data_IF_761356529702
#
_entry.id   IF_761356529702
#
_cell.length_a   1.000
_cell.length_b   1.000
_cell.length_c   1.000
_cell.angle_alpha   90.00
_cell.angle_beta   90.00
_cell.angle_gamma   90.00
#
_symmetry.space_group_name_H-M   'P 1'
#
loop_
_entity.id
_entity.type
_entity.pdbx_description
1 polymer ?
#
# COMPACT_ATOMS: atom_id res chain seq x y z
N UNK A 1 10.38 10.67 -3.08
CA UNK A 1 9.51 10.19 -2.72
C UNK A 1 9.15 9.26 -1.83
N UNK A 2 8.26 9.45 -0.28
CA UNK A 2 8.34 8.95 0.54
C UNK A 2 7.93 6.97 0.71
N UNK A 3 8.37 5.94 1.09
CA UNK A 3 7.97 4.65 0.51
C UNK A 3 6.68 4.43 1.25
N UNK A 4 6.23 4.98 2.51
CA UNK A 4 4.83 5.38 3.21
C UNK A 4 3.98 5.70 2.33
N UNK A 5 4.10 6.89 1.26
CA UNK A 5 3.29 7.06 0.62
C UNK A 5 2.44 6.47 -0.84
N UNK A 6 3.92 5.50 -1.34
CA UNK A 6 3.57 4.44 -1.86
C UNK A 6 2.76 3.49 -1.25
N UNK A 7 3.12 3.08 -0.01
CA UNK A 7 2.21 1.95 0.60
C UNK A 7 1.22 2.70 1.14
N UNK A 8 0.49 3.86 1.51
CA UNK A 8 -0.74 4.67 1.66
C UNK A 8 -1.42 4.44 0.27
N UNK A 9 -1.38 5.24 -0.75
CA UNK A 9 -1.71 4.37 -2.04
C UNK A 9 -2.43 3.30 -2.61
N UNK A 10 -1.56 2.16 -2.14
CA UNK A 10 -1.66 1.12 -2.83
C UNK A 10 -3.22 0.07 -2.33
N UNK A 11 -2.76 0.76 -0.32
CA UNK A 11 -4.25 0.37 0.34
C UNK A 11 -5.21 0.85 0.37
N UNK A 12 -5.39 1.92 -0.22
CA UNK A 12 -6.45 3.30 -0.59
C UNK A 12 -6.90 3.14 -2.28
N UNK A 13 -5.90 2.65 -2.78
CA UNK A 13 -6.84 1.86 -3.99
C UNK A 13 -7.58 0.56 -3.76
N UNK A 14 -6.85 -0.75 -3.26
CA UNK A 14 -7.63 -1.59 -2.42
C UNK A 14 -9.03 -1.70 -2.03
N UNK A 15 -8.85 -0.58 -1.04
CA UNK A 15 -9.61 -0.10 -0.16
C UNK A 15 -11.23 -0.01 -0.95
N UNK A 16 -10.67 0.73 -2.08
CA UNK A 16 -11.64 1.72 -2.82
C UNK A 16 -12.51 0.45 -3.86
N UNK A 17 -11.56 -0.65 -4.37
CA UNK A 17 -11.38 -1.95 -4.91
C UNK A 17 -12.68 -2.49 -4.32
N UNK A 18 -12.95 -2.72 -2.82
CA UNK A 18 -13.89 -3.45 -1.93
C UNK A 18 -15.15 -3.35 -2.77
N UNK A 19 -16.02 -2.27 -3.19
CA UNK A 19 -16.97 -1.77 -4.11
C UNK A 19 -17.12 -2.23 -5.26
N UNK A 20 -16.29 -2.60 -5.72
CA UNK A 20 -15.95 -3.05 -7.52
C UNK A 20 -16.25 -4.77 -7.35
N UNK A 21 -16.26 -5.16 -8.88
CA UNK A 21 -17.18 -6.45 -9.29
C UNK A 21 -15.93 -6.59 -9.82
N UNK A 22 -14.75 -5.40 -10.46
CA UNK A 22 -13.59 -6.68 -11.42
C UNK A 22 -12.68 -5.32 -10.53
N UNK A 23 -11.28 -5.75 -10.06
CA UNK A 23 -10.03 -4.74 -10.14
C UNK A 23 -9.10 -4.47 -11.00
N UNK A 24 -8.80 -3.51 -11.37
CA UNK A 24 -7.45 -4.14 -12.56
C UNK A 24 -6.18 -3.73 -11.85
N UNK A 25 -5.49 -4.95 -11.80
CA UNK A 25 -4.06 -5.18 -10.97
C UNK A 25 -3.27 -4.11 -11.39
N UNK A 26 -3.30 -3.72 -12.58
CA UNK A 26 -2.28 -2.77 -13.04
C UNK A 26 -2.36 -1.24 -12.88
N UNK A 27 -3.69 -0.95 -11.96
CA UNK A 27 -3.35 0.13 -11.18
C UNK A 27 -2.71 0.64 -9.90
N UNK A 28 -2.26 -0.53 -9.64
CA UNK A 28 -0.94 -0.86 -8.26
C UNK A 28 0.35 -1.52 -8.39
N UNK A 29 0.12 -1.09 -10.02
CA UNK A 29 1.75 -1.33 -10.37
C UNK A 29 3.02 -0.74 -10.44
N UNK A 30 4.05 -0.89 -10.58
CA UNK A 30 5.11 -0.25 -10.11
C UNK A 30 4.77 1.13 -11.40
N UNK A 31 4.51 1.24 -12.72
CA UNK A 31 4.44 1.93 -13.43
C UNK A 31 3.29 3.11 -12.97
N UNK A 32 2.31 2.82 -12.52
CA UNK A 32 1.07 3.54 -11.83
C UNK A 32 1.90 4.44 -10.83
N UNK A 33 2.91 4.22 -10.16
CA UNK A 33 4.03 5.09 -9.15
C UNK A 33 4.75 5.96 -9.21
N UNK A 34 5.11 5.49 -11.06
CA UNK A 34 6.89 6.11 -11.22
C UNK A 34 7.70 5.75 -10.59
N UNK A 35 7.93 3.98 -10.13
CA UNK A 35 9.04 3.89 -9.48
C UNK A 35 9.40 2.44 -10.04
N UNK A 36 10.91 2.19 -9.83
CA UNK A 36 11.67 0.75 -10.02
C UNK A 36 10.53 -0.13 -9.79
N UNK A 37 10.41 -1.26 -10.68
CA UNK A 37 10.26 -2.61 -10.29
C UNK A 37 10.52 -3.34 -9.64
N UNK A 38 12.14 -3.67 -9.02
CA UNK A 38 12.74 -4.03 -7.75
C UNK A 38 11.81 -3.36 -6.42
N UNK A 39 12.11 -2.18 -6.55
CA UNK A 39 11.31 -1.23 -5.54
C UNK A 39 9.87 -1.66 -5.14
N UNK A 40 9.02 -1.35 -6.07
CA UNK A 40 7.96 -1.99 -6.11
C UNK A 40 7.63 -3.70 -5.35
N UNK A 41 8.28 -4.00 -6.31
CA UNK A 41 8.12 -5.37 -5.83
C UNK A 41 8.80 -5.91 -4.08
N UNK A 42 9.79 -5.22 -3.33
CA UNK A 42 9.91 -5.11 -2.68
C UNK A 42 8.68 -4.54 -1.18
N UNK A 43 8.30 -3.71 -1.40
CA UNK A 43 6.95 -2.92 -1.42
C UNK A 43 5.82 -4.32 -1.14
N UNK A 44 5.91 -4.44 -2.20
CA UNK A 44 4.49 -5.70 -2.17
C UNK A 44 4.82 -7.05 -1.33
N UNK A 45 5.91 -7.39 -1.16
CA UNK A 45 6.39 -8.53 -0.32
C UNK A 45 6.36 -8.34 0.98
N UNK A 46 6.81 -6.75 1.40
CA UNK A 46 6.41 -6.60 2.93
C UNK A 46 5.08 -6.54 3.19
N UNK A 47 4.46 -5.74 2.24
CA UNK A 47 2.67 -5.97 2.35
C UNK A 47 1.98 -7.21 2.68
N UNK A 48 2.88 -8.13 1.91
CA UNK A 48 2.08 -9.66 2.19
C UNK A 48 2.71 -10.20 2.94
N UNK A 49 3.80 -9.98 3.64
CA UNK A 49 4.62 -10.81 4.91
C UNK A 49 4.06 -10.57 6.34
N UNK A 50 3.38 -8.85 6.09
CA UNK A 50 2.82 -8.19 6.64
C UNK A 50 1.46 -8.12 6.97
N UNK A 51 1.01 -8.94 6.61
CA UNK A 51 -0.25 -9.40 6.15
C UNK A 51 -1.34 -7.76 6.00
N UNK A 52 -0.33 -6.93 5.67
CA UNK A 52 -1.57 -5.93 4.97
C UNK A 52 -2.20 -5.80 3.89
N UNK A 53 -1.99 -7.05 3.07
CA UNK A 53 -2.71 -7.13 1.96
C UNK A 53 -2.22 -8.58 1.23
N UNK A 54 -3.34 -8.77 0.77
CA UNK A 54 -3.79 -10.47 0.37
C UNK A 54 -3.71 -11.18 -1.02
N UNK A 55 -3.49 -12.23 -1.40
CA UNK A 55 -4.21 -12.42 -2.92
C UNK A 55 -3.05 -12.51 -3.69
N UNK A 56 -1.87 -11.79 -4.02
CA UNK A 56 -0.88 -11.53 -4.52
C UNK A 56 -0.58 -13.15 -4.48
N UNK A 57 0.96 -13.18 -5.01
CA UNK A 57 1.59 -14.46 -4.98
C UNK A 57 3.32 -13.62 -5.12
N UNK A 58 4.21 -14.44 -4.14
CA UNK A 58 5.87 -13.62 -3.84
C UNK A 58 6.64 -14.65 -3.96
N UNK A 59 7.51 -15.06 -4.52
CA UNK A 59 8.63 -15.80 -4.61
C UNK A 59 9.96 -15.34 -4.93
N UNK A 60 10.79 -16.02 -5.23
CA UNK A 60 12.22 -15.79 -4.98
C UNK A 60 12.99 -16.78 -5.81
N UNK A 61 13.89 -16.16 -6.68
CA UNK A 61 14.31 -16.46 -7.96
C UNK A 61 16.31 -16.34 -7.53
N UNK A 62 16.59 -17.29 -7.95
CA UNK A 62 18.52 -17.25 -8.03
C UNK A 62 19.07 -16.46 -9.21
N UNK A 63 18.06 -16.21 -10.05
CA UNK A 63 18.52 -15.03 -11.18
C UNK A 63 17.69 -13.67 -11.01
N UNK A 64 17.61 -12.91 -9.96
CA UNK A 64 17.15 -12.42 -9.55
C UNK A 64 17.39 -12.13 -8.02
N UNK A 65 17.75 -10.49 -7.53
CA UNK A 65 18.11 -9.90 -6.34
C UNK A 65 16.77 -9.09 -5.61
N UNK A 66 15.61 -9.55 -6.49
CA UNK A 66 14.48 -9.04 -5.39
C UNK A 66 13.37 -10.14 -5.78
N UNK A 67 12.13 -9.84 -4.82
CA UNK A 67 11.20 -10.50 -5.18
C UNK A 67 10.46 -10.86 -6.11
N UNK A 68 10.05 -11.83 -6.48
CA UNK A 68 9.10 -11.21 -7.97
C UNK A 68 7.65 -11.77 -7.33
N UNK A 69 6.81 -10.72 -7.92
CA UNK A 69 5.49 -10.35 -7.49
C UNK A 69 4.59 -11.05 -8.74
N UNK A 70 3.56 -11.37 -8.20
CA UNK A 70 2.64 -11.73 -9.18
C UNK A 70 1.27 -11.53 -8.19
N UNK A 71 -0.02 -10.42 -9.08
CA UNK A 71 -0.80 -9.91 -8.71
C UNK A 71 -1.97 -11.16 -9.22
N UNK A 72 -2.73 -11.67 -8.28
CA UNK A 72 -3.86 -12.60 -8.24
C UNK A 72 -4.92 -12.15 -8.43
N UNK A 73 -5.63 -12.12 -7.10
CA UNK A 73 -6.30 -11.05 -6.64
C UNK A 73 -6.71 -10.19 -5.42
N UNK A 74 -5.81 -9.34 -6.00
CA UNK A 74 -4.80 -8.19 -4.82
C UNK A 74 -6.32 -7.49 -3.61
N UNK A 75 -6.21 -7.45 -2.31
CA UNK A 75 -7.08 -7.59 -1.63
C UNK A 75 -6.69 -6.79 -0.25
N UNK A 76 -6.96 -5.55 -0.07
CA UNK A 76 -7.11 -5.12 1.64
C UNK A 76 -7.32 -6.27 2.59
N UNK A 77 -6.56 -6.01 3.87
CA UNK A 77 -6.88 -6.85 5.12
C UNK A 77 -7.02 -5.79 5.86
N UNK A 78 -7.88 -6.49 7.10
CA UNK A 78 -7.75 -5.47 8.39
C UNK A 78 -6.89 -5.33 8.68
N UNK A 79 -5.74 -5.55 8.50
CA UNK A 79 -4.36 -4.56 9.24
C UNK A 79 -3.97 -3.68 8.02
N UNK A 80 -4.74 -4.00 7.04
CA UNK A 80 -4.48 -3.19 6.10
C UNK A 80 -5.10 -1.57 6.40
N UNK A 81 -6.35 -2.17 6.40
CA UNK A 81 -7.65 -1.01 6.89
C UNK A 81 -7.50 -0.54 8.10
N UNK A 82 -7.13 -1.24 9.34
CA UNK A 82 -6.44 -0.51 10.50
C UNK A 82 -5.14 0.78 10.00
N UNK A 83 -4.14 0.10 9.48
CA UNK A 83 -3.14 1.23 9.19
C UNK A 83 -3.58 2.45 8.15
N UNK A 84 -4.47 2.19 7.54
CA UNK A 84 -5.16 3.39 7.03
C UNK A 84 -5.85 4.07 7.97
N UNK A 85 -6.68 3.77 8.84
CA UNK A 85 -6.85 4.46 9.85
C UNK A 85 -6.32 5.32 10.87
N UNK A 86 -5.22 4.58 11.68
CA UNK A 86 -4.22 5.04 12.10
C UNK A 86 -3.55 6.12 11.60
N UNK A 87 -3.39 6.00 10.31
CA UNK A 87 -2.87 7.10 9.54
C UNK A 87 -4.00 8.72 9.07
N UNK A 88 -4.93 7.95 9.29
CA UNK A 88 -5.78 9.32 9.32
C UNK A 88 -6.17 9.90 10.58
N UNK A 89 -6.15 9.48 11.76
CA UNK A 89 -5.71 9.37 13.31
C UNK A 89 -4.96 10.02 13.54
N UNK A 90 -3.53 9.81 13.45
CA UNK A 90 -2.57 10.84 13.57
C UNK A 90 -2.50 12.05 12.70
N UNK A 91 -2.95 12.18 11.78
CA UNK A 91 -2.92 13.61 10.80
C UNK A 91 -3.90 14.19 11.15
N UNK A 92 -5.20 13.74 12.03
CA UNK A 92 -6.29 14.34 12.08
C UNK A 92 -5.45 15.25 13.69
N UNK A 93 -5.38 14.31 14.82
CA UNK A 93 -4.27 14.85 16.20
C UNK A 93 -3.53 15.99 15.30
N UNK A 94 -2.73 15.99 14.77
CA UNK A 94 -1.43 16.79 14.29
C UNK A 94 -2.50 17.60 13.81
N UNK A 95 -2.83 17.87 12.70
CA UNK A 95 -3.56 19.08 12.36
C UNK A 95 -5.00 19.94 13.32
N UNK A 96 -5.27 19.35 14.27
CA UNK A 96 -5.66 19.58 15.53
C UNK A 96 -5.00 19.94 16.06
N UNK A 97 -3.63 20.05 16.57
CA UNK A 97 -2.89 20.55 17.71
C UNK A 97 -1.53 21.53 16.40
N UNK A 98 -1.93 21.71 15.42
CA UNK A 98 -1.82 22.49 14.97
C UNK A 98 -2.27 23.99 14.45
N UNK A 99 -3.84 23.90 14.23
CA UNK A 99 -5.08 24.28 14.04
C UNK A 99 -5.17 25.29 15.64
N UNK A 100 -4.70 24.79 16.86
CA UNK A 100 -4.37 25.40 18.25
C UNK A 100 -3.44 26.26 18.55
N UNK A 101 -2.56 25.82 17.78
CA UNK A 101 -0.79 26.92 17.96
C UNK A 101 -1.16 28.34 16.88
N UNK A 102 -1.99 27.98 15.97
CA UNK A 102 -2.22 29.34 14.69
C UNK A 102 -3.33 30.21 15.57
N UNK A 103 -3.85 29.90 16.78
CA UNK A 103 -5.14 30.60 17.65
C UNK A 103 -4.36 31.50 18.49
N UNK A 104 -3.13 31.05 18.79
CA UNK A 104 -2.75 31.94 19.88
C UNK A 104 -1.42 32.01 19.71
#
# INVERSE_FOLDING_TARGET
MDNFKYIYRILKLLEKSMDLEEFDPELIGYKEFDISKPRWSRIMSMLKEQEYIQGIDVWYSLDQDYPRVKLARPEITLKGLEYLNENSMTKKVHNAAKGIKELI
#
